data_IF_007944131064
#
_entry.id   IF_007944131064
#
_cell.length_a   1.000
_cell.length_b   1.000
_cell.length_c   1.000
_cell.angle_alpha   90.00
_cell.angle_beta   90.00
_cell.angle_gamma   90.00
#
_symmetry.space_group_name_H-M   'P 1'
#
loop_
_entity.id
_entity.type
_entity.pdbx_description
1 polymer ?
#
# COMPACT_ATOMS: atom_id res chain seq x y z
N UNK A 1 7.63 -44.03 41.78
CA UNK A 1 8.77 -45.54 41.97
C UNK A 1 8.82 -45.79 40.17
N UNK A 2 9.94 -46.37 39.70
CA UNK A 2 10.29 -46.84 38.28
C UNK A 2 9.66 -45.74 36.85
N UNK A 3 9.59 -45.02 36.01
CA UNK A 3 11.14 -45.31 35.44
C UNK A 3 10.92 -44.74 33.80
N UNK A 4 12.44 -43.94 33.68
CA UNK A 4 12.76 -43.86 32.44
C UNK A 4 12.10 -44.29 30.80
N UNK A 5 12.76 -43.84 29.76
CA UNK A 5 13.49 -43.16 29.03
C UNK A 5 13.69 -42.29 27.94
N UNK A 6 14.47 -41.38 27.14
CA UNK A 6 15.02 -41.03 26.07
C UNK A 6 13.85 -40.10 24.96
N UNK A 7 14.12 -39.02 24.47
CA UNK A 7 15.45 -39.00 23.83
C UNK A 7 15.81 -39.61 22.74
N UNK A 8 16.42 -39.33 21.26
CA UNK A 8 16.58 -37.83 20.89
C UNK A 8 16.24 -38.01 19.37
N UNK A 9 17.03 -36.67 18.78
CA UNK A 9 17.35 -36.76 17.64
C UNK A 9 16.07 -36.54 16.34
N UNK A 10 16.07 -36.24 14.92
CA UNK A 10 16.75 -34.69 14.57
C UNK A 10 15.80 -33.88 13.41
N UNK A 11 16.69 -33.15 12.84
CA UNK A 11 16.28 -32.15 12.06
C UNK A 11 15.08 -32.36 11.65
N UNK A 12 14.58 -31.29 10.45
CA UNK A 12 15.68 -30.22 9.28
C UNK A 12 14.59 -29.49 8.72
N UNK A 13 15.39 -28.09 8.61
CA UNK A 13 15.52 -27.41 7.90
C UNK A 13 14.40 -26.72 6.41
N UNK A 14 13.57 -25.27 6.90
CA UNK A 14 13.69 -24.81 5.86
C UNK A 14 12.44 -25.08 4.75
N UNK A 15 11.60 -23.62 4.59
CA UNK A 15 11.22 -22.85 3.08
C UNK A 15 10.19 -22.86 2.14
N UNK A 16 9.34 -22.14 2.37
CA UNK A 16 8.48 -21.22 1.54
C UNK A 16 7.80 -22.78 0.00
N UNK A 17 6.47 -21.94 -0.39
CA UNK A 17 5.55 -21.97 -1.21
C UNK A 17 6.34 -21.79 -2.15
N UNK A 18 6.26 -22.01 -4.04
CA UNK A 18 6.04 -21.40 -5.13
C UNK A 18 5.52 -22.24 -5.92
N UNK A 19 4.00 -22.44 -5.98
CA UNK A 19 2.55 -21.87 -6.79
C UNK A 19 3.64 -22.16 -8.60
N UNK A 20 3.03 -23.47 -9.17
CA UNK A 20 2.22 -22.97 -10.06
C UNK A 20 0.63 -24.26 -9.82
N UNK A 21 -0.16 -24.01 -10.55
CA UNK A 21 -1.04 -23.39 -11.16
C UNK A 21 -2.49 -23.37 -11.20
N UNK A 22 -3.59 -23.39 -12.02
CA UNK A 22 -4.67 -23.90 -11.88
C UNK A 22 -5.55 -24.25 -13.60
N UNK A 23 -6.09 -25.50 -14.24
CA UNK A 23 -6.11 -25.95 -15.68
C UNK A 23 -7.54 -25.51 -16.14
N UNK A 24 -8.26 -26.27 -16.96
CA UNK A 24 -9.39 -25.76 -17.67
C UNK A 24 -10.45 -25.23 -16.24
N UNK A 25 -9.98 -24.76 -15.14
CA UNK A 25 -10.13 -24.49 -13.77
C UNK A 25 -10.71 -25.34 -13.06
N UNK A 26 -9.67 -27.04 -12.61
CA UNK A 26 -9.78 -28.67 -12.68
C UNK A 26 -8.69 -28.99 -12.34
N UNK A 27 -7.82 -28.57 -11.37
CA UNK A 27 -6.47 -29.15 -10.99
C UNK A 27 -5.48 -28.01 -10.73
N UNK A 28 -5.06 -27.99 -9.66
CA UNK A 28 -4.36 -26.27 -9.47
C UNK A 28 -3.06 -26.26 -9.75
N UNK A 29 -2.74 -26.19 -11.55
CA UNK A 29 -1.55 -26.37 -12.16
C UNK A 29 -1.63 -25.72 -13.90
N UNK A 30 -2.76 -25.09 -13.96
CA UNK A 30 -2.71 -24.18 -15.33
C UNK A 30 -3.15 -22.54 -15.39
N UNK A 31 -3.07 -21.80 -14.27
CA UNK A 31 -3.89 -20.30 -13.29
C UNK A 31 -3.45 -19.56 -12.66
N UNK A 32 -2.59 -20.55 -11.77
CA UNK A 32 -1.58 -19.43 -10.83
C UNK A 32 -0.44 -19.37 -11.16
N UNK A 33 0.64 -19.47 -11.79
CA UNK A 33 1.66 -19.10 -13.24
C UNK A 33 0.79 -18.02 -14.08
N UNK A 34 -0.53 -18.36 -14.74
CA UNK A 34 -0.99 -17.38 -15.29
C UNK A 34 -1.31 -15.87 -14.47
N UNK A 35 -1.58 -16.21 -13.41
CA UNK A 35 -1.55 -15.30 -11.88
C UNK A 35 -0.87 -14.41 -11.52
N UNK A 36 0.45 -15.82 -12.04
CA UNK A 36 2.01 -14.47 -11.96
C UNK A 36 2.26 -13.41 -12.88
N UNK A 37 1.60 -14.35 -14.53
CA UNK A 37 2.15 -13.45 -15.01
C UNK A 37 1.50 -12.12 -15.79
N UNK A 38 0.39 -12.58 -14.80
CA UNK A 38 -0.88 -10.81 -14.72
C UNK A 38 -1.02 -10.31 -13.87
N UNK A 39 -0.33 -10.66 -12.62
CA UNK A 39 -0.10 -9.92 -11.57
C UNK A 39 0.77 -9.27 -11.32
N UNK A 40 0.64 -8.05 -12.39
CA UNK A 40 1.77 -6.81 -12.22
C UNK A 40 0.52 -5.88 -11.63
N UNK A 41 0.21 -5.51 -10.15
CA UNK A 41 0.42 -3.56 -9.94
C UNK A 41 1.45 -3.63 -8.98
N UNK A 42 2.40 -4.35 -8.80
CA UNK A 42 3.45 -4.64 -7.85
C UNK A 42 4.69 -4.13 -8.44
N UNK A 43 4.59 -3.09 -9.27
CA UNK A 43 5.85 -1.93 -9.85
C UNK A 43 6.61 -1.54 -8.22
N UNK A 44 7.80 -1.42 -8.30
CA UNK A 44 8.98 -1.06 -7.19
C UNK A 44 7.88 0.64 -6.83
N UNK A 45 7.07 0.97 -7.46
CA UNK A 45 6.78 2.59 -7.46
C UNK A 45 4.94 2.50 -7.11
N UNK A 46 4.29 1.13 -6.90
CA UNK A 46 2.85 1.30 -6.33
C UNK A 46 3.06 1.95 -4.95
N UNK A 47 2.79 3.38 -4.76
CA UNK A 47 2.26 3.92 -3.45
C UNK A 47 1.79 3.58 -2.33
N UNK A 48 0.58 1.96 -3.05
CA UNK A 48 -0.26 1.50 -2.32
C UNK A 48 -1.24 2.25 -0.99
N UNK A 49 -1.67 3.42 -1.74
CA UNK A 49 -2.56 4.93 -1.21
C UNK A 49 -3.70 4.38 -1.53
N UNK A 50 -4.25 4.53 -0.87
CA UNK A 50 -6.70 4.04 -0.83
C UNK A 50 -6.84 5.06 -0.10
N UNK A 51 -8.46 5.40 -0.73
CA UNK A 51 -9.09 6.30 0.09
C UNK A 51 -9.07 5.42 1.45
N UNK A 52 -9.46 5.74 2.35
CA UNK A 52 -10.05 5.42 4.01
C UNK A 52 -11.12 4.50 3.61
N UNK A 53 -11.49 3.71 4.25
CA UNK A 53 -13.07 3.21 4.75
C UNK A 53 -13.69 3.62 5.16
N UNK A 54 -13.17 4.30 6.20
CA UNK A 54 -13.98 4.71 7.62
C UNK A 54 -13.77 6.05 7.83
N UNK A 55 -14.17 7.25 8.35
CA UNK A 55 -13.44 8.32 8.79
C UNK A 55 -12.61 8.23 9.87
N UNK A 56 -12.51 7.29 10.89
CA UNK A 56 -11.57 7.02 11.61
C UNK A 56 -10.15 6.95 11.43
N UNK A 57 -10.00 6.44 10.10
CA UNK A 57 -8.83 6.12 9.72
C UNK A 57 -8.59 7.10 8.57
N UNK A 58 -8.79 8.64 8.79
CA UNK A 58 -8.94 9.91 8.30
C UNK A 58 -8.77 10.24 6.73
N UNK A 59 -8.72 10.35 5.65
CA UNK A 59 -9.49 10.83 4.40
C UNK A 59 -8.78 9.22 3.46
N UNK A 60 -7.30 9.13 3.58
CA UNK A 60 -6.60 8.24 2.87
C UNK A 60 -6.15 7.33 3.70
N UNK A 61 -5.54 6.32 3.63
CA UNK A 61 -4.54 5.30 3.82
C UNK A 61 -2.95 4.55 3.04
N UNK A 62 -2.05 4.62 3.53
CA UNK A 62 -1.04 4.07 3.04
C UNK A 62 -0.48 2.45 3.53
N UNK A 63 -0.38 1.85 2.42
CA UNK A 63 -0.49 0.23 2.62
C UNK A 63 1.12 -0.35 2.59
N UNK A 64 1.92 0.38 2.27
CA UNK A 64 3.26 0.13 1.16
C UNK A 64 4.09 -0.29 2.78
N UNK A 65 4.13 0.10 3.95
CA UNK A 65 5.17 0.05 4.64
C UNK A 65 5.15 -1.79 5.38
N UNK A 66 3.98 -2.50 4.75
CA UNK A 66 3.97 -4.47 5.14
C UNK A 66 5.09 -4.95 4.17
N UNK A 67 4.31 -4.47 2.79
CA UNK A 67 5.47 -5.10 1.37
C UNK A 67 7.01 -4.82 1.31
N UNK A 68 7.18 -3.40 1.78
CA UNK A 68 8.43 -3.10 2.07
C UNK A 68 9.14 -3.43 3.46
N UNK A 69 8.49 -3.42 4.30
CA UNK A 69 9.52 -4.58 5.51
C UNK A 69 9.57 -5.57 5.26
N UNK A 70 9.16 -6.35 4.73
CA UNK A 70 8.82 -7.89 4.27
C UNK A 70 10.09 -7.81 3.11
N UNK A 71 10.37 -7.30 1.79
CA UNK A 71 11.24 -6.99 1.17
C UNK A 71 12.44 -6.56 1.82
N UNK A 72 12.40 -5.81 2.83
CA UNK A 72 14.07 -5.35 3.66
C UNK A 72 14.38 -6.17 4.90
N UNK A 73 13.23 -7.25 5.13
CA UNK A 73 14.15 -7.82 6.64
C UNK A 73 13.43 -7.12 7.67
N UNK A 74 12.49 -5.65 7.79
CA UNK A 74 12.25 -4.66 8.96
C UNK A 74 11.37 -5.27 9.60
N UNK A 75 10.84 -4.10 10.47
CA UNK A 75 9.56 -4.68 11.14
C UNK A 75 8.58 -3.25 10.60
N UNK A 76 7.16 -4.02 9.86
CA UNK A 76 6.42 -2.82 9.44
C UNK A 76 6.61 -1.72 9.93
N UNK A 77 6.38 -1.35 11.32
CA UNK A 77 5.82 -0.24 11.73
C UNK A 77 7.15 0.89 11.98
N UNK A 78 8.58 -0.03 11.81
CA UNK A 78 9.37 0.76 11.31
C UNK A 78 9.14 1.28 10.38
N UNK A 79 9.46 0.44 9.61
CA UNK A 79 9.48 1.07 7.69
C UNK A 79 8.27 2.20 7.89
N UNK A 80 7.14 2.23 8.51
CA UNK A 80 6.28 3.32 7.95
C UNK A 80 6.92 4.47 8.94
N UNK A 81 7.21 4.53 9.81
CA UNK A 81 7.89 5.81 10.55
C UNK A 81 9.40 6.52 9.53
N UNK A 82 10.17 5.15 9.02
CA UNK A 82 10.64 5.65 7.51
C UNK A 82 10.30 6.54 6.23
N UNK A 83 9.10 5.85 6.13
CA UNK A 83 7.95 6.66 5.35
C UNK A 83 7.53 7.85 5.41
N UNK A 84 7.39 7.89 6.96
CA UNK A 84 6.64 9.15 6.90
C UNK A 84 7.84 10.42 7.50
N UNK A 85 9.22 9.52 8.07
CA UNK A 85 10.18 10.38 7.96
C UNK A 85 10.81 11.24 6.61
N UNK A 86 10.88 10.44 5.70
CA UNK A 86 10.71 10.88 4.34
C UNK A 86 9.60 11.95 3.84
N UNK A 87 8.76 11.28 3.58
CA UNK A 87 7.38 12.23 3.51
C UNK A 87 7.44 13.39 3.72
N UNK A 88 7.43 13.86 5.37
CA UNK A 88 6.99 14.95 6.53
C UNK A 88 7.59 16.59 5.39
N UNK A 89 8.40 16.44 5.05
CA UNK A 89 9.32 17.71 4.04
C UNK A 89 7.67 17.90 3.11
N UNK A 90 7.03 17.24 2.68
CA UNK A 90 6.37 16.81 1.42
C UNK A 90 5.19 17.34 1.88
N UNK A 91 4.17 16.73 2.94
CA UNK A 91 3.33 16.55 3.77
C UNK A 91 2.53 17.80 4.55
N UNK A 92 3.70 18.62 4.62
CA UNK A 92 3.87 19.32 6.21
C UNK A 92 2.77 21.04 5.73
N UNK A 93 2.36 21.23 4.50
CA UNK A 93 1.44 22.19 4.35
C UNK A 93 0.20 21.55 3.84
N UNK A 94 0.00 20.05 3.85
CA UNK A 94 -1.31 19.64 2.71
C UNK A 94 -1.99 18.72 4.00
N UNK A 95 -1.42 17.89 5.15
CA UNK A 95 -1.73 16.97 5.43
C UNK A 95 -1.47 17.25 6.99
N UNK A 96 -2.13 16.71 7.93
CA UNK A 96 -2.31 16.49 9.49
C UNK A 96 -1.01 15.78 9.61
N UNK A 97 -0.19 15.73 10.97
CA UNK A 97 0.99 14.44 11.42
C UNK A 97 0.22 13.33 11.24
N UNK A 98 0.96 11.99 9.81
CA UNK A 98 0.30 10.89 9.81
C UNK A 98 0.23 10.03 10.96
N UNK A 99 -0.82 9.22 11.28
CA UNK A 99 -0.45 8.02 12.39
C UNK A 99 -0.27 6.87 11.94
N UNK A 100 -0.09 5.93 12.59
CA UNK A 100 0.92 4.52 12.06
C UNK A 100 -0.34 3.77 12.90
N UNK A 101 -1.16 3.13 12.43
CA UNK A 101 -2.15 2.06 13.26
C UNK A 101 -1.84 0.61 12.75
N UNK A 102 -1.98 -0.13 13.53
CA UNK A 102 -1.70 -1.46 13.73
C UNK A 102 -0.27 -1.89 13.22
N UNK A 103 -0.67 -2.90 12.40
CA UNK A 103 0.97 -3.46 12.24
C UNK A 103 2.03 -2.65 11.60
N UNK A 104 1.58 -1.85 10.47
CA UNK A 104 1.93 -0.71 9.36
C UNK A 104 1.42 -0.35 8.54
N UNK A 105 -0.22 0.60 8.74
CA UNK A 105 -0.89 1.35 8.21
C UNK A 105 -0.71 2.76 8.43
N UNK A 106 -0.48 3.28 7.54
CA UNK A 106 -0.47 4.76 7.77
C UNK A 106 -1.15 5.23 7.41
N UNK A 107 -2.47 6.07 7.95
CA UNK A 107 -3.64 6.96 7.98
C UNK A 107 -2.71 8.28 7.70
N UNK A 108 -3.67 8.71 7.26
CA UNK A 108 -3.09 10.13 6.30
C UNK A 108 -4.85 11.15 6.63
N UNK A 109 -4.54 12.40 7.03
CA UNK A 109 -5.45 13.46 6.93
C UNK A 109 -5.43 14.46 6.54
N UNK A 110 -5.83 14.91 5.56
CA UNK A 110 -5.85 16.79 5.24
C UNK A 110 -5.76 17.89 6.18
N UNK A 111 -5.17 18.92 6.21
CA UNK A 111 -5.25 19.97 6.77
C UNK A 111 -7.05 20.57 6.26
N UNK A 112 -7.75 21.13 7.72
CA UNK A 112 -8.91 22.20 7.19
C UNK A 112 -8.61 23.03 6.24
N UNK A 113 -7.36 23.58 6.94
CA UNK A 113 -6.66 24.87 5.72
C UNK A 113 -6.29 24.53 4.18
N UNK A 114 -5.99 23.33 4.26
CA UNK A 114 -5.54 23.09 3.13
C UNK A 114 -6.68 22.54 2.01
N UNK A 115 -8.17 22.22 2.57
CA UNK A 115 -9.47 21.88 2.09
C UNK A 115 -9.92 23.28 1.93
N UNK A 116 -10.24 24.30 3.14
CA UNK A 116 -11.02 25.58 2.08
C UNK A 116 -10.06 26.02 1.35
N UNK A 117 -8.44 26.41 1.35
CA UNK A 117 -8.39 26.77 0.28
C UNK A 117 -8.45 26.08 -1.15
N UNK A 118 -8.45 25.03 -1.13
CA UNK A 118 -8.82 23.85 -2.46
C UNK A 118 -9.97 24.34 -2.93
N UNK A 119 -11.19 24.67 -1.84
CA UNK A 119 -12.41 25.04 -2.58
C UNK A 119 -12.45 26.44 -3.23
N UNK A 120 -12.04 27.05 -2.16
CA UNK A 120 -11.66 28.60 -2.65
C UNK A 120 -10.81 29.17 -4.02
N UNK A 121 -9.62 28.04 -3.98
CA UNK A 121 -9.48 27.98 -5.88
C UNK A 121 -10.30 27.48 -6.57
N UNK A 122 -11.50 26.28 -6.47
CA UNK A 122 -12.24 25.93 -7.34
C UNK A 122 -13.30 27.63 -8.02
N UNK A 123 -13.65 27.54 -6.33
CA UNK A 123 -14.73 28.99 -6.94
C UNK A 123 -13.90 29.90 -7.20
N UNK A 124 -13.18 30.11 -7.25
CA UNK A 124 -11.95 31.50 -8.22
C UNK A 124 -11.76 30.80 -9.27
N UNK A 125 -12.24 29.75 -9.96
CA UNK A 125 -11.43 29.05 -10.89
C UNK A 125 -12.07 30.03 -12.67
N UNK A 126 -11.75 31.25 -13.24
CA UNK A 126 -12.12 31.86 -14.68
C UNK A 126 -12.02 30.50 -15.53
N UNK A 127 -11.66 30.05 -15.56
CA UNK A 127 -12.40 28.77 -16.79
C UNK A 127 -13.22 28.17 -16.74
N UNK A 128 -14.20 27.96 -15.48
CA UNK A 128 -14.72 27.35 -15.16
C UNK A 128 -14.47 25.75 -14.71
N UNK A 129 -13.18 25.16 -14.84
CA UNK A 129 -13.29 23.81 -14.95
C UNK A 129 -12.79 23.66 -13.40
N UNK A 130 -13.41 23.42 -12.43
CA UNK A 130 -13.15 23.57 -10.97
C UNK A 130 -11.60 23.18 -10.25
N UNK A 131 -11.04 24.01 -10.97
CA UNK A 131 -9.47 23.34 -10.65
C UNK A 131 -9.25 22.47 -11.09
N UNK A 132 -9.72 21.57 -12.08
CA UNK A 132 -9.03 20.25 -12.68
C UNK A 132 -7.82 20.66 -14.15
N UNK A 133 -6.51 20.60 -13.40
CA UNK A 133 -5.73 20.93 -14.87
C UNK A 133 -5.82 20.51 -16.53
N UNK A 134 -5.31 20.84 -16.85
CA UNK A 134 -5.74 20.63 -18.38
C UNK A 134 -4.44 19.32 -18.30
N UNK A 135 -4.55 18.14 -19.15
CA UNK A 135 -3.80 17.25 -19.74
C UNK A 135 -2.53 17.52 -20.04
N UNK A 136 -1.45 17.58 -19.46
CA UNK A 136 -0.26 18.12 -20.17
C UNK A 136 0.39 17.54 -21.88
N UNK A 137 -0.09 16.39 -21.76
CA UNK A 137 0.21 15.79 -22.99
C UNK A 137 -1.17 15.19 -23.81
N UNK A 138 -1.95 16.02 -24.53
CA UNK A 138 -3.40 15.93 -24.90
C UNK A 138 -3.40 14.62 -25.95
N UNK A 139 -4.06 13.61 -25.65
CA UNK A 139 -4.70 12.34 -26.52
C UNK A 139 -5.67 12.76 -27.31
N UNK A 140 -6.13 12.70 -28.72
CA UNK A 140 -7.38 12.64 -29.23
C UNK A 140 -8.05 11.03 -28.81
N UNK A 141 -9.19 11.30 -28.43
CA UNK A 141 -10.10 9.92 -28.21
C UNK A 141 -10.92 9.68 -29.15
N UNK A 142 -11.41 8.87 -29.44
CA UNK A 142 -12.81 8.82 -30.48
C UNK A 142 -13.49 8.22 -29.80
N UNK A 143 -14.66 8.25 -29.47
CA UNK A 143 -16.05 8.02 -28.63
C UNK A 143 -17.40 7.57 -29.41
#
# INVERSE_FOLDING_TARGET
KKKKKGGDEEAAVATAEEEAEKPPVVDRQAVIEEAKLNAKPFGQRDSMVTQATKAEFGDYQCNAAMGLAKSLGKQPRECAAEIIEGLRPILGDIMEEPEIAGPGFINLRFKETYLSDAICRMAKDSENRLAIPKATNPKKIVV
#
